data_IF_129885339755
#
_entry.id   IF_129885339755
#
_cell.length_a   1.000
_cell.length_b   1.000
_cell.length_c   1.000
_cell.angle_alpha   90.00
_cell.angle_beta   90.00
_cell.angle_gamma   90.00
#
_symmetry.space_group_name_H-M   'P 1'
#
loop_
_entity.id
_entity.type
_entity.pdbx_description
1 polymer ?
#
# COMPACT_ATOMS: atom_id res chain seq x y z
N UNK A 1 -9.21 -10.24 -16.56
CA UNK A 1 -8.95 -9.29 -15.32
C UNK A 1 -8.58 -7.84 -16.44
N UNK A 2 -8.48 -6.98 -15.07
CA UNK A 2 -7.88 -6.16 -15.36
C UNK A 2 -6.24 -5.24 -14.82
N UNK A 3 -5.84 -3.84 -15.20
CA UNK A 3 -4.73 -3.72 -14.89
C UNK A 3 -4.24 -3.66 -13.49
N UNK A 4 -5.03 -2.84 -12.93
CA UNK A 4 -5.64 -2.90 -11.61
C UNK A 4 -5.54 -3.95 -10.83
N UNK A 5 -6.54 -4.70 -11.26
CA UNK A 5 -6.41 -6.34 -10.38
C UNK A 5 -5.11 -6.73 -10.43
N UNK A 6 -4.30 -6.58 -11.43
CA UNK A 6 -3.18 -7.78 -11.78
C UNK A 6 -1.86 -6.99 -11.16
N UNK A 7 -1.44 -5.49 -11.10
CA UNK A 7 -1.10 -5.38 -10.42
C UNK A 7 -1.30 -5.35 -8.93
N UNK A 8 -2.27 -4.87 -8.03
CA UNK A 8 -2.35 -5.05 -6.80
C UNK A 8 -2.31 -6.68 -6.33
N UNK A 9 -2.54 -7.53 -7.22
CA UNK A 9 -2.05 -9.18 -6.89
C UNK A 9 -0.65 -9.29 -6.42
N UNK A 10 0.34 -8.20 -7.67
CA UNK A 10 1.67 -8.07 -8.03
C UNK A 10 2.34 -7.83 -6.61
N UNK A 11 1.51 -7.09 -5.74
CA UNK A 11 1.93 -5.74 -4.80
C UNK A 11 2.17 -6.58 -3.36
N UNK A 12 1.25 -7.48 -3.46
CA UNK A 12 1.07 -8.34 -2.02
C UNK A 12 0.57 -7.26 -0.96
N UNK A 13 -0.61 -6.76 -0.99
CA UNK A 13 -1.14 -6.01 0.02
C UNK A 13 -1.21 -6.89 1.47
N UNK A 14 -0.53 -6.24 2.47
CA UNK A 14 -1.22 -6.56 4.00
C UNK A 14 -1.53 -6.13 4.93
N UNK A 15 -2.88 -6.24 5.24
CA UNK A 15 -3.43 -4.62 6.39
C UNK A 15 -3.19 -5.00 7.81
N UNK A 16 -3.10 -3.93 8.26
CA UNK A 16 -3.60 -3.78 9.86
C UNK A 16 -4.11 -2.85 9.88
N UNK A 17 -4.95 -3.09 10.81
CA UNK A 17 -5.49 -1.59 12.48
C UNK A 17 -4.76 -1.21 13.40
N UNK A 18 -4.22 -0.67 13.83
CA UNK A 18 -3.07 -0.71 14.82
C UNK A 18 -3.53 0.11 15.61
N UNK A 19 -4.69 1.34 15.16
CA UNK A 19 -5.55 2.60 16.21
C UNK A 19 -7.09 2.76 16.27
N UNK A 20 -6.90 3.02 17.43
CA UNK A 20 -8.75 3.36 17.22
C UNK A 20 -8.54 5.02 18.12
N UNK A 21 -8.76 5.85 17.81
CA UNK A 21 -8.86 7.35 18.58
C UNK A 21 -10.04 7.68 18.76
N UNK A 22 -10.59 8.36 20.13
CA UNK A 22 -11.15 9.15 20.56
C UNK A 22 -10.80 10.55 20.87
N UNK A 23 -10.36 11.77 19.85
CA UNK A 23 -10.15 12.98 20.40
C UNK A 23 -10.77 13.76 20.74
N UNK A 24 -10.44 15.15 21.52
CA UNK A 24 -11.35 16.05 21.38
C UNK A 24 -10.63 17.51 21.49
N UNK A 25 -11.80 18.53 20.25
CA UNK A 25 -10.61 19.86 19.70
C UNK A 25 -10.19 20.31 21.54
N UNK A 26 -8.82 21.16 21.19
CA UNK A 26 -8.32 21.06 20.21
C UNK A 26 -7.36 20.14 20.24
N UNK A 27 -6.56 19.43 19.62
CA UNK A 27 -6.08 18.28 19.21
C UNK A 27 -5.45 18.31 18.06
N UNK A 28 -4.10 18.02 17.88
CA UNK A 28 -2.86 17.58 16.64
C UNK A 28 -2.03 16.61 17.13
N UNK A 29 -1.90 15.44 15.90
CA UNK A 29 -1.06 14.76 16.62
C UNK A 29 -0.11 14.52 14.70
N UNK A 30 1.11 14.25 15.18
CA UNK A 30 1.81 13.90 14.13
C UNK A 30 2.19 12.50 13.36
N UNK A 31 1.26 12.06 12.27
CA UNK A 31 1.38 10.86 11.73
C UNK A 31 2.73 10.12 11.12
N UNK A 32 3.23 9.49 11.93
CA UNK A 32 4.76 8.90 11.18
C UNK A 32 4.63 7.59 10.74
N UNK A 33 5.18 6.86 9.93
CA UNK A 33 4.97 5.16 9.87
C UNK A 33 6.38 5.16 10.19
N UNK A 34 6.38 4.81 11.52
CA UNK A 34 7.67 4.03 12.28
C UNK A 34 7.78 2.96 11.77
N UNK A 35 8.88 2.69 11.25
CA UNK A 35 9.30 0.93 11.06
C UNK A 35 9.15 0.19 12.32
N UNK A 36 9.80 0.77 13.61
CA UNK A 36 9.33 -0.40 14.86
C UNK A 36 7.61 -0.48 15.07
N UNK A 37 7.14 0.79 14.89
CA UNK A 37 5.49 0.58 15.30
C UNK A 37 5.17 -0.04 13.80
N UNK A 38 5.35 -0.56 12.73
CA UNK A 38 4.83 -1.39 11.63
C UNK A 38 5.41 -2.63 11.98
N UNK A 39 6.45 -2.62 12.30
CA UNK A 39 6.92 -4.32 12.27
C UNK A 39 6.19 -4.91 13.40
N UNK A 40 6.01 -4.51 14.45
CA UNK A 40 4.81 -5.04 15.45
C UNK A 40 3.75 -5.91 14.82
N UNK A 41 2.79 -5.33 13.74
CA UNK A 41 1.93 -5.72 13.31
C UNK A 41 2.19 -6.47 11.44
N UNK A 42 2.98 -5.79 11.31
CA UNK A 42 3.41 -6.36 9.53
C UNK A 42 5.36 -6.41 9.60
N UNK A 43 6.17 -7.32 10.28
CA UNK A 43 7.46 -7.39 10.24
C UNK A 43 7.86 -8.01 8.95
N UNK A 44 7.35 -7.45 7.71
CA UNK A 44 8.08 -7.69 6.41
C UNK A 44 8.01 -6.79 5.53
N UNK A 45 7.37 -5.35 6.10
CA UNK A 45 7.27 -4.46 5.48
C UNK A 45 8.77 -3.51 5.11
N UNK A 46 8.81 -3.25 3.68
CA UNK A 46 9.28 -2.45 3.06
C UNK A 46 8.98 -0.63 3.00
N UNK A 47 7.74 -1.02 2.20
CA UNK A 47 7.00 0.28 2.17
C UNK A 47 5.25 -0.10 2.86
N UNK A 48 5.08 1.16 3.22
CA UNK A 48 3.57 1.11 4.55
C UNK A 48 3.32 2.13 3.64
N UNK A 49 2.22 2.16 3.27
CA UNK A 49 0.71 2.93 3.05
C UNK A 49 0.32 3.44 4.12
N UNK A 50 0.04 4.65 4.74
CA UNK A 50 -1.03 5.00 6.14
C UNK A 50 -2.40 5.26 5.36
N UNK A 51 -3.29 4.67 6.16
CA UNK A 51 -4.72 5.72 5.88
C UNK A 51 -5.47 5.88 7.24
N UNK A 52 -6.15 6.77 7.24
CA UNK A 52 -7.09 7.31 8.27
C UNK A 52 -8.65 7.23 8.11
N UNK A 53 -9.27 6.44 8.80
CA UNK A 53 -11.00 6.87 8.25
C UNK A 53 -11.91 7.56 9.59
N UNK A 54 -12.27 8.18 9.47
CA UNK A 54 -13.01 9.34 10.20
C UNK A 54 -14.51 8.56 10.30
N UNK A 55 -14.89 8.07 11.61
CA UNK A 55 -15.74 7.51 12.03
C UNK A 55 -17.27 8.47 12.52
N UNK A 56 -16.68 9.58 13.24
CA UNK A 56 -17.35 10.75 13.60
C UNK A 56 -16.65 11.54 13.88
N UNK A 57 -17.45 13.05 13.79
CA UNK A 57 -16.60 14.41 13.45
C UNK A 57 -16.01 14.45 12.61
N UNK A 58 -15.39 15.70 12.94
CA UNK A 58 -14.51 15.73 11.29
C UNK A 58 -13.42 16.38 11.83
N UNK A 59 -11.92 16.62 10.90
CA UNK A 59 -10.75 17.04 11.40
C UNK A 59 -10.20 17.52 9.66
N UNK A 60 -9.10 18.15 10.00
CA UNK A 60 -7.61 18.26 9.24
C UNK A 60 -6.88 17.19 8.92
N UNK A 61 -6.38 17.58 7.60
CA UNK A 61 -4.88 16.63 7.69
C UNK A 61 -4.16 17.39 6.59
N UNK A 62 -2.62 17.08 6.71
CA UNK A 62 -1.85 17.60 5.49
C UNK A 62 -0.45 16.50 5.83
N UNK A 63 0.19 16.87 4.65
CA UNK A 63 1.75 16.68 4.57
C UNK A 63 2.75 17.28 5.45
N UNK A 64 3.26 17.15 6.63
CA UNK A 64 4.19 18.04 7.42
C UNK A 64 5.25 19.04 6.76
N UNK A 65 5.60 18.58 5.24
CA UNK A 65 6.76 19.20 4.18
C UNK A 65 5.83 20.22 3.00
N UNK A 66 4.46 20.02 3.71
CA UNK A 66 3.75 21.15 2.46
C UNK A 66 2.29 21.30 2.92
N UNK A 67 2.20 22.49 3.96
CA UNK A 67 1.02 23.21 4.46
C UNK A 67 0.09 23.43 3.32
N UNK A 68 0.54 23.29 1.73
CA UNK A 68 -0.74 23.69 0.86
C UNK A 68 -1.77 22.58 0.10
N UNK A 69 -0.81 21.49 0.98
CA UNK A 69 -2.39 20.21 1.27
C UNK A 69 -2.88 19.58 1.76
N UNK A 70 -3.24 20.86 2.96
CA UNK A 70 -4.23 20.15 3.72
C UNK A 70 -6.08 20.26 3.52
N UNK A 71 -5.89 19.53 3.61
CA UNK A 71 -7.77 19.02 3.18
C UNK A 71 -8.71 18.71 4.36
N UNK A 72 -9.94 19.13 4.55
CA UNK A 72 -11.00 19.01 5.67
C UNK A 72 -11.48 17.37 5.32
N UNK A 73 -11.54 16.59 6.50
CA UNK A 73 -12.29 15.72 6.21
C UNK A 73 -13.48 14.98 7.36
N UNK A 74 -14.46 14.32 7.04
CA UNK A 74 -15.45 14.58 7.94
C UNK A 74 -15.95 12.84 7.81
N UNK A 75 -16.58 12.60 8.84
CA UNK A 75 -17.18 11.36 9.26
C UNK A 75 -17.58 10.22 8.00
N UNK A 76 -17.20 9.39 7.91
CA UNK A 76 -17.38 8.78 6.48
C UNK A 76 -16.27 8.69 5.21
N UNK A 77 -15.13 9.61 5.75
CA UNK A 77 -14.34 9.91 4.30
C UNK A 77 -13.09 8.83 4.97
N UNK A 78 -12.43 8.35 3.99
CA UNK A 78 -11.10 7.35 4.14
C UNK A 78 -9.46 8.97 3.98
N UNK A 79 -9.17 8.84 4.51
CA UNK A 79 -7.45 9.64 4.01
C UNK A 79 -6.93 8.54 4.18
N UNK A 80 -6.11 8.76 2.83
CA UNK A 80 -5.01 7.57 2.07
C UNK A 80 -3.30 8.50 2.49
N UNK A 81 -2.07 8.00 2.57
CA UNK A 81 -1.28 8.76 2.56
C UNK A 81 0.04 7.62 1.66
N UNK A 82 -0.24 7.33 0.44
CA UNK A 82 0.05 6.23 -0.66
C UNK A 82 2.09 5.65 -0.19
N UNK A 83 2.44 6.86 -0.11
CA UNK A 83 4.41 6.70 0.27
C UNK A 83 4.54 6.54 1.46
N UNK A 84 3.65 6.81 2.50
CA UNK A 84 3.99 6.53 4.18
C UNK A 84 4.54 7.82 4.72
N UNK A 85 4.69 8.74 3.97
CA UNK A 85 5.01 10.27 4.10
C UNK A 85 4.55 10.80 5.70
N UNK A 86 5.02 11.67 6.68
CA UNK A 86 5.21 12.29 7.71
C UNK A 86 3.63 13.15 7.66
N UNK A 87 2.81 13.66 8.07
CA UNK A 87 1.53 13.62 7.95
C UNK A 87 1.04 14.23 9.47
N UNK A 88 0.53 15.38 9.33
CA UNK A 88 -0.57 16.32 10.66
C UNK A 88 -1.77 15.66 10.31
N UNK A 89 -2.65 15.14 11.60
CA UNK A 89 -3.92 15.07 11.34
C UNK A 89 -4.36 16.22 13.15
N UNK A 90 -5.65 16.70 12.71
CA UNK A 90 -5.70 17.88 13.91
C UNK A 90 -7.55 18.20 13.50
N UNK A 91 -7.59 19.12 14.62
CA UNK A 91 -8.91 19.87 14.82
C UNK A 91 -8.85 21.00 14.33
N UNK A 92 -7.69 21.24 13.97
CA UNK A 92 -7.50 22.76 13.06
C UNK A 92 -6.07 22.58 12.55
N UNK A 93 -5.90 23.19 11.30
CA UNK A 93 -4.05 23.09 10.38
C UNK A 93 -3.16 23.85 11.37
N UNK A 94 -3.39 25.18 12.52
CA UNK A 94 -2.26 25.76 13.01
C UNK A 94 -2.20 25.49 14.35
N UNK A 95 -2.22 23.84 14.58
CA UNK A 95 -2.31 23.53 15.72
C UNK A 95 -0.84 22.80 16.34
N UNK A 96 0.11 22.77 17.20
CA UNK A 96 1.34 22.49 17.68
C UNK A 96 1.33 21.02 17.80
N UNK A 97 1.89 20.08 17.02
CA UNK A 97 1.53 18.72 16.62
C UNK A 97 1.98 17.59 17.90
N UNK A 98 0.97 17.33 18.45
CA UNK A 98 2.04 16.10 19.62
C UNK A 98 2.50 14.74 19.25
N UNK A 99 3.45 14.19 18.93
CA UNK A 99 4.37 13.20 18.65
C UNK A 99 3.42 12.14 19.16
N UNK A 100 3.58 10.80 17.69
CA UNK A 100 2.61 9.71 18.02
C UNK A 100 3.30 8.81 19.30
N UNK A 101 4.66 9.02 19.34
CA UNK A 101 5.00 8.43 20.90
C UNK A 101 4.89 8.76 22.17
N UNK A 102 4.54 10.16 22.56
CA UNK A 102 3.79 10.58 23.44
C UNK A 102 2.55 10.28 23.55
N UNK A 103 1.72 10.09 22.68
CA UNK A 103 0.35 9.82 22.58
C UNK A 103 -0.06 8.39 22.81
N UNK A 104 1.14 7.88 22.52
CA UNK A 104 1.50 5.68 22.68
C UNK A 104 2.46 5.64 24.26
N UNK A 105 2.74 6.50 24.49
CA UNK A 105 3.83 6.10 25.53
C UNK A 105 3.07 5.75 27.12
N UNK A 106 1.68 5.85 27.28
CA UNK A 106 0.95 5.01 28.45
C UNK A 106 0.58 3.86 28.03
N UNK A 107 0.82 3.40 26.87
CA UNK A 107 -0.13 1.96 26.04
C UNK A 107 0.82 1.42 25.19
N UNK A 108 2.26 1.27 25.50
CA UNK A 108 2.94 0.56 24.98
C UNK A 108 3.18 -1.03 25.64
N UNK A 109 2.22 -1.52 26.26
CA UNK A 109 1.92 -3.15 26.52
C UNK A 109 0.68 -3.74 26.08
N UNK A 110 0.25 -3.48 24.84
CA UNK A 110 -0.76 -4.05 24.03
C UNK A 110 0.50 -5.03 23.39
N UNK A 111 -0.19 -6.16 23.16
CA UNK A 111 0.03 -7.44 22.58
C UNK A 111 0.48 -7.14 21.47
N UNK A 112 1.75 -7.74 20.59
CA UNK A 112 1.74 -7.21 19.10
C UNK A 112 0.58 -7.70 18.58
N UNK A 113 0.18 -7.00 17.55
CA UNK A 113 -1.12 -7.12 16.92
C UNK A 113 -2.15 -7.04 17.19
N UNK A 114 -2.63 -6.26 18.40
CA UNK A 114 -3.68 -6.10 19.30
C UNK A 114 -3.70 -4.49 18.36
N UNK A 115 -5.37 -4.35 18.62
CA UNK A 115 -5.75 -2.94 18.66
C UNK A 115 -5.69 -1.57 19.20
N UNK A 116 -4.56 -0.93 19.99
CA UNK A 116 -4.29 0.09 20.53
C UNK A 116 -5.71 0.91 20.61
N UNK A 117 -6.22 1.77 21.90
CA UNK A 117 -7.21 2.28 22.43
C UNK A 117 -6.72 3.83 22.16
N UNK A 118 -6.93 4.86 22.12
CA UNK A 118 -6.42 6.13 22.51
C UNK A 118 -7.45 6.97 22.53
N UNK A 119 -7.43 7.80 24.16
CA UNK A 119 -8.37 9.18 24.11
C UNK A 119 -7.23 10.74 24.07
N UNK A 120 -7.44 11.47 23.62
CA UNK A 120 -6.23 12.92 23.77
C UNK A 120 -7.25 13.94 23.33
N UNK A 121 -6.78 15.40 23.97
CA UNK A 121 -7.11 16.31 23.37
C UNK A 121 -7.81 17.30 24.58
N UNK A 122 -8.69 18.35 24.17
CA UNK A 122 -8.25 19.56 25.32
C UNK A 122 -10.20 19.40 25.74
N UNK A 123 -11.20 18.25 25.41
CA UNK A 123 -12.59 18.32 25.98
C UNK A 123 -13.42 18.59 24.58
N UNK A 124 -13.47 19.54 23.99
CA UNK A 124 -14.29 20.20 23.01
C UNK A 124 -15.05 19.21 22.04
N UNK A 125 -15.30 19.54 21.02
CA UNK A 125 -15.86 18.95 19.69
C UNK A 125 -15.08 17.19 19.47
N UNK A 126 -16.21 16.09 19.35
CA UNK A 126 -15.37 14.45 19.45
C UNK A 126 -14.94 14.39 18.17
N UNK A 127 -14.14 13.75 17.67
CA UNK A 127 -13.72 12.92 16.29
C UNK A 127 -13.19 11.43 16.64
N UNK A 128 -13.43 10.54 15.97
CA UNK A 128 -13.23 9.67 16.23
C UNK A 128 -12.36 8.68 14.54
N UNK A 129 -11.27 7.82 15.05
CA UNK A 129 -10.87 7.94 13.75
C UNK A 129 -10.15 6.12 13.95
N UNK A 130 -10.72 5.94 12.72
CA UNK A 130 -9.58 4.13 12.71
C UNK A 130 -8.54 4.37 12.11
N UNK A 131 -7.49 4.11 12.68
CA UNK A 131 -5.87 4.36 11.85
C UNK A 131 -5.24 2.50 11.45
N UNK A 132 -5.01 2.98 10.53
CA UNK A 132 -4.31 1.41 9.71
C UNK A 132 -3.56 1.77 8.86
N UNK A 133 -2.39 0.56 8.59
CA UNK A 133 -1.45 0.49 7.46
C UNK A 133 -1.40 -0.48 6.56
N UNK A 134 -1.09 -0.80 5.38
CA UNK A 134 -0.92 -1.51 4.20
C UNK A 134 0.52 -1.58 4.17
N UNK A 135 0.83 -2.64 3.81
CA UNK A 135 2.31 -2.70 3.93
C UNK A 135 2.51 -3.26 2.54
N UNK A 136 3.57 -3.16 1.73
CA UNK A 136 3.53 -3.60 0.15
C UNK A 136 5.36 -4.21 0.17
N UNK A 137 5.69 -4.88 -0.91
CA UNK A 137 6.94 -5.43 -0.86
C UNK A 137 7.38 -3.89 -1.93
N UNK A 138 8.32 -3.35 -1.65
CA UNK A 138 9.09 -2.08 -2.17
C UNK A 138 10.34 -2.68 -2.90
N UNK A 139 9.77 -4.20 -3.61
CA UNK A 139 11.26 -4.41 -4.35
C UNK A 139 10.67 -4.45 -5.85
N UNK A 140 9.35 -3.80 -5.80
CA UNK A 140 9.13 -3.30 -7.21
C UNK A 140 8.70 -1.84 -7.35
N UNK A 141 9.10 -1.09 -8.34
CA UNK A 141 8.66 0.25 -8.99
C UNK A 141 6.71 -0.08 -9.25
N UNK A 142 6.63 0.13 -8.08
CA UNK A 142 4.75 -0.26 -8.43
C UNK A 142 4.39 1.22 -9.45
N UNK A 143 3.98 1.00 -10.16
CA UNK A 143 3.18 2.19 -11.31
C UNK A 143 2.35 2.53 -10.66
N UNK A 144 1.20 1.82 -9.65
CA UNK A 144 -0.07 2.28 -9.24
C UNK A 144 0.75 3.08 -7.90
N UNK A 145 1.20 2.47 -7.07
CA UNK A 145 1.45 3.54 -5.97
C UNK A 145 2.02 4.76 -5.67
N UNK A 146 3.23 4.17 -6.89
CA UNK A 146 4.03 5.63 -7.30
C UNK A 146 3.25 6.95 -8.49
N UNK A 147 2.12 6.31 -8.76
CA UNK A 147 1.27 7.27 -9.51
C UNK A 147 -0.51 8.03 -8.76
N UNK A 148 -0.72 7.22 -6.99
CA UNK A 148 -1.70 7.93 -6.63
C UNK A 148 -0.72 9.08 -5.94
N UNK A 149 -1.94 10.42 -5.79
CA UNK A 149 -1.36 11.42 -5.14
C UNK A 149 -0.64 11.66 -3.88
N UNK A 150 0.11 12.26 -3.04
CA UNK A 150 1.15 12.01 -1.86
C UNK A 150 -0.06 11.91 -0.77
N UNK A 151 -1.21 12.83 -1.05
CA UNK A 151 -1.90 12.62 0.31
C UNK A 151 -3.44 12.80 -0.73
N UNK A 152 -4.25 11.99 -0.69
CA UNK A 152 -5.71 12.04 -0.92
C UNK A 152 -6.98 11.73 0.23
N UNK A 153 -8.16 11.81 0.03
CA UNK A 153 -9.52 11.68 0.79
C UNK A 153 -10.54 10.74 -0.25
N UNK A 154 -11.20 10.18 0.50
CA UNK A 154 -12.12 9.75 -0.42
C UNK A 154 -13.59 9.40 0.25
N UNK A 155 -14.43 10.16 0.24
CA UNK A 155 -15.91 9.94 0.37
C UNK A 155 -16.33 8.10 0.47
N UNK A 156 -16.50 8.22 1.53
CA UNK A 156 -17.24 6.74 1.18
C UNK A 156 -18.50 6.66 1.11
N UNK A 157 -19.30 7.62 1.34
CA UNK A 157 -20.98 7.67 2.18
C UNK A 157 -21.51 7.73 0.69
N UNK A 158 -21.42 8.37 -0.87
CA UNK A 158 -21.68 8.88 -1.74
C UNK A 158 -21.73 7.71 -3.17
N UNK A 159 -20.92 6.88 -3.07
CA UNK A 159 -21.21 6.12 -3.67
C UNK A 159 -22.37 4.86 -3.41
N UNK A 160 -23.01 4.33 -4.34
CA UNK A 160 -24.11 3.70 -4.26
C UNK A 160 -23.44 2.00 -3.93
N UNK A 161 -22.22 2.09 -5.00
CA UNK A 161 -21.29 0.67 -5.33
C UNK A 161 -20.49 0.34 -3.89
N UNK A 162 -20.34 1.58 -2.47
CA UNK A 162 -19.85 1.35 -1.70
C UNK A 162 -20.78 1.65 -0.21
N UNK A 163 -21.57 1.72 -0.49
CA UNK A 163 -22.77 1.16 0.67
C UNK A 163 -22.66 0.22 1.71
N UNK A 164 -21.96 -1.12 1.51
CA UNK A 164 -21.18 -2.19 2.28
C UNK A 164 -20.28 -1.49 2.61
N UNK A 165 -18.84 -0.55 2.22
CA UNK A 165 -18.25 0.03 2.95
C UNK A 165 -18.93 0.61 3.83
N UNK A 166 -19.82 1.63 3.97
CA UNK A 166 -20.58 1.96 4.98
C UNK A 166 -20.20 0.59 6.77
N UNK A 167 -21.16 0.22 5.93
CA UNK A 167 -21.39 -1.29 7.18
C UNK A 167 -20.09 -2.15 7.29
N UNK A 168 -19.29 -1.60 6.26
CA UNK A 168 -18.20 -2.84 6.79
C UNK A 168 -17.22 -1.70 7.85
N UNK A 169 -17.05 -0.49 7.84
CA UNK A 169 -16.36 0.05 8.40
C UNK A 169 -16.88 0.45 10.05
N UNK A 170 -18.13 0.23 10.33
CA UNK A 170 -19.21 0.35 11.48
C UNK A 170 -18.84 -1.14 12.12
N UNK A 171 -18.84 -2.23 11.51
CA UNK A 171 -18.31 -3.22 11.85
C UNK A 171 -16.56 -3.42 11.94
N UNK A 172 -15.62 -2.73 11.29
CA UNK A 172 -14.48 -2.78 11.73
C UNK A 172 -13.94 -2.16 12.99
N UNK A 173 -14.74 -1.00 13.40
CA UNK A 173 -14.76 -0.20 14.32
C UNK A 173 -15.43 -0.84 15.64
N UNK A 174 -16.05 -1.52 15.17
CA UNK A 174 -17.12 -2.64 16.14
C UNK A 174 -15.74 -3.66 16.58
N UNK A 175 -15.81 -4.67 15.47
CA UNK A 175 -14.15 -5.32 15.93
C UNK A 175 -13.11 -5.39 16.36
N UNK A 176 -12.44 -3.75 15.90
CA UNK A 176 -11.28 -3.19 16.94
C UNK A 176 -11.43 -3.30 18.40
N UNK A 177 -12.74 -2.66 18.61
CA UNK A 177 -13.12 -2.61 20.09
C UNK A 177 -13.28 -3.99 20.54
N UNK A 178 -13.89 -4.97 20.26
CA UNK A 178 -14.21 -6.35 21.03
C UNK A 178 -13.20 -7.01 21.32
N UNK A 179 -11.28 -7.36 20.75
CA UNK A 179 -11.13 -7.99 21.16
C UNK A 179 -11.17 -9.77 20.76
N UNK A 180 -11.82 -9.92 19.78
CA UNK A 180 -12.45 -11.29 19.29
C UNK A 180 -11.61 -11.97 18.59
N UNK A 181 -11.41 -13.39 18.91
CA UNK A 181 -10.93 -14.41 18.14
C UNK A 181 -10.57 -14.34 16.61
N UNK A 182 -9.57 -14.02 16.02
CA UNK A 182 -9.28 -14.01 14.37
C UNK A 182 -9.83 -12.17 14.43
N UNK A 183 -10.49 -11.32 15.50
CA UNK A 183 -10.36 -9.89 14.50
C UNK A 183 -9.31 -9.04 13.76
N UNK A 184 -8.31 -9.35 14.27
CA UNK A 184 -7.33 -9.16 13.53
C UNK A 184 -6.99 -9.06 11.81
N UNK A 185 -7.26 -10.72 11.49
CA UNK A 185 -7.83 -10.87 10.49
C UNK A 185 -8.48 -10.07 9.64
N UNK A 186 -9.72 -10.08 10.43
CA UNK A 186 -10.43 -9.57 9.78
C UNK A 186 -10.39 -8.19 9.23
N UNK A 187 -9.98 -7.12 10.13
CA UNK A 187 -9.93 -6.04 9.92
C UNK A 187 -8.37 -5.81 8.90
N UNK A 188 -7.40 -6.60 9.11
CA UNK A 188 -6.46 -6.85 8.10
C UNK A 188 -7.04 -7.35 6.58
N UNK A 189 -8.44 -7.56 6.45
CA UNK A 189 -8.82 -8.22 5.14
C UNK A 189 -9.47 -6.75 4.45
N UNK A 190 -10.41 -6.08 5.36
CA UNK A 190 -10.82 -5.04 5.26
C UNK A 190 -10.20 -3.77 4.79
N UNK A 191 -8.66 -3.81 5.80
CA UNK A 191 -8.03 -2.65 5.31
C UNK A 191 -7.44 -2.96 3.60
N UNK A 192 -7.66 -3.79 3.47
CA UNK A 192 -6.84 -4.46 1.86
C UNK A 192 -8.37 -3.90 0.71
N UNK A 193 -9.33 -4.05 1.53
CA UNK A 193 -10.98 -3.93 0.38
C UNK A 193 -10.55 -2.51 0.37
N UNK A 194 -10.66 -1.54 1.50
CA UNK A 194 -10.68 0.06 1.68
C UNK A 194 -9.63 0.60 0.94
N UNK A 195 -8.54 -0.02 0.54
CA UNK A 195 -7.52 0.59 0.00
C UNK A 195 -7.63 0.34 -1.70
N UNK A 196 -8.16 -0.86 -2.31
CA UNK A 196 -9.11 -1.32 -3.46
C UNK A 196 -9.77 -0.20 -3.90
N UNK A 197 -11.14 -0.26 -2.82
CA UNK A 197 -11.98 1.10 -3.47
C UNK A 197 -11.75 2.46 -3.37
N UNK A 198 -10.55 2.67 -2.32
CA UNK A 198 -9.96 4.26 -2.40
C UNK A 198 -9.01 4.09 -3.81
N UNK A 199 -8.73 3.37 -4.34
CA UNK A 199 -7.76 3.41 -6.21
C UNK A 199 -8.41 3.89 -6.86
N UNK A 200 -9.80 2.76 -6.79
CA UNK A 200 -11.00 2.96 -8.07
C UNK A 200 -11.90 4.62 -7.34
N UNK A 201 -12.05 4.83 -6.93
CA UNK A 201 -12.38 6.03 -6.77
C UNK A 201 -11.52 7.22 -7.37
N UNK A 202 -10.07 6.90 -6.90
CA UNK A 202 -9.07 7.52 -7.19
C UNK A 202 -8.64 7.97 -8.68
N UNK A 203 -9.29 6.66 -9.42
CA UNK A 203 -9.24 6.52 -10.70
C UNK A 203 -10.26 7.05 -11.62
N UNK A 204 -11.53 7.06 -10.77
CA UNK A 204 -12.64 7.82 -11.63
C UNK A 204 -12.62 9.27 -11.18
N UNK A 205 -12.00 9.92 -10.35
CA UNK A 205 -12.19 10.87 -9.92
C UNK A 205 -11.28 11.70 -10.80
N UNK A 206 -10.25 11.05 -10.99
CA UNK A 206 -9.16 11.52 -12.54
C UNK A 206 -9.20 12.79 -13.30
N UNK A 207 -9.30 14.25 -13.41
CA UNK A 207 -9.35 14.72 -14.69
C UNK A 207 -9.04 14.20 -15.99
N UNK A 208 -9.60 14.44 -16.73
CA UNK A 208 -9.78 13.94 -18.23
C UNK A 208 -8.14 14.07 -19.16
N UNK A 209 -7.80 15.43 -18.88
CA UNK A 209 -6.48 15.59 -19.06
C UNK A 209 -5.19 15.13 -18.32
N UNK A 210 -5.51 14.22 -17.10
CA UNK A 210 -4.73 13.72 -16.77
C UNK A 210 -3.47 12.55 -17.62
N UNK A 211 -2.52 12.86 -17.06
CA UNK A 211 -1.79 11.73 -17.93
C UNK A 211 -0.80 10.86 -16.72
N UNK A 212 -0.22 9.81 -16.86
CA UNK A 212 0.35 8.66 -15.98
C UNK A 212 -0.40 7.67 -15.79
N UNK A 213 -0.21 6.61 -14.95
CA UNK A 213 -0.05 5.34 -15.15
C UNK A 213 -2.05 4.90 -14.94
N UNK A 214 -2.77 5.67 -13.59
CA UNK A 214 -3.73 5.47 -13.57
C UNK A 214 -4.84 6.21 -14.59
N UNK A 215 -4.04 7.29 -15.02
CA UNK A 215 -5.12 7.45 -16.52
C UNK A 215 -4.86 6.67 -17.87
N UNK A 216 -3.76 6.04 -17.81
CA UNK A 216 -3.80 4.92 -18.87
C UNK A 216 -5.00 3.41 -18.55
N UNK A 217 -5.13 3.74 -17.33
CA UNK A 217 -5.40 2.48 -16.97
C UNK A 217 -7.13 2.59 -17.24
N UNK A 218 -7.81 3.90 -17.09
CA UNK A 218 -8.84 4.80 -17.21
C UNK A 218 -9.24 4.46 -18.70
N UNK A 219 -8.22 5.09 -19.62
CA UNK A 219 -8.24 4.93 -21.36
C UNK A 219 -8.50 3.35 -21.89
N UNK A 220 -9.31 4.01 -22.13
CA UNK A 220 -10.25 2.54 -23.18
C UNK A 220 -9.28 1.69 -23.64
N UNK A 221 -8.14 1.98 -24.68
CA UNK A 221 -7.54 1.47 -25.12
C UNK A 221 -6.14 1.38 -24.42
N UNK A 222 -5.74 2.17 -23.97
CA UNK A 222 -3.95 1.77 -22.81
C UNK A 222 -4.78 0.83 -21.72
N UNK A 223 -5.57 1.03 -20.83
CA UNK A 223 -6.24 0.33 -20.24
C UNK A 223 -6.39 -1.23 -20.65
N UNK A 224 -7.26 -1.89 -21.61
CA UNK A 224 -6.85 -2.84 -22.28
C UNK A 224 -5.34 -3.12 -22.77
N UNK A 225 -4.41 -2.23 -23.57
CA UNK A 225 -3.04 -2.77 -23.48
C UNK A 225 -2.49 -3.42 -22.50
N UNK A 226 -2.82 -2.68 -21.55
CA UNK A 226 -1.70 -2.96 -20.11
C UNK A 226 -2.48 -4.24 -19.52
N UNK A 227 -3.77 -4.01 -19.66
CA UNK A 227 -4.29 -5.44 -19.25
C UNK A 227 -4.20 -7.19 -19.96
N UNK A 228 -3.89 -6.58 -21.63
CA UNK A 228 -3.05 -7.91 -22.32
C UNK A 228 -1.58 -7.86 -21.49
N UNK A 229 -0.95 -6.92 -21.75
CA UNK A 229 0.40 -7.03 -21.33
C UNK A 229 0.82 -7.78 -19.98
N UNK A 230 -0.34 -7.79 -19.19
CA UNK A 230 0.00 -7.69 -17.68
C UNK A 230 -0.51 -9.65 -17.48
N UNK A 231 -1.59 -9.75 -18.31
CA UNK A 231 -2.25 -10.92 -18.06
C UNK A 231 -1.33 -12.41 -18.77
N UNK A 232 -0.60 -11.69 -20.03
CA UNK A 232 0.45 -12.31 -20.84
C UNK A 232 1.43 -11.88 -21.31
N UNK A 233 2.43 -11.42 -20.06
CA UNK A 233 3.55 -10.74 -19.66
C UNK A 233 4.73 -11.76 -20.49
N UNK A 234 4.73 -12.81 -20.85
CA UNK A 234 5.43 -13.79 -22.04
C UNK A 234 5.32 -14.32 -23.27
N UNK A 235 3.73 -13.83 -23.01
CA UNK A 235 3.54 -13.87 -24.90
C UNK A 235 4.73 -12.62 -25.50
N UNK A 236 5.40 -13.07 -26.79
CA UNK A 236 6.20 -12.34 -27.66
C UNK A 236 5.17 -10.97 -28.28
N UNK A 237 4.73 -10.39 -27.60
CA UNK A 237 3.83 -8.96 -27.96
C UNK A 237 4.83 -8.68 -29.10
N UNK A 238 4.01 -7.90 -30.60
CA UNK A 238 4.39 -6.83 -30.88
C UNK A 238 3.61 -5.60 -30.78
N UNK A 239 3.89 -4.24 -31.11
CA UNK A 239 2.87 -2.93 -31.10
C UNK A 239 1.91 -3.62 -32.36
N UNK A 240 2.39 -4.05 -33.44
CA UNK A 240 1.03 -4.38 -34.34
C UNK A 240 0.05 -5.19 -33.82
N UNK A 241 0.62 -6.43 -33.08
CA UNK A 241 -0.72 -7.08 -32.62
C UNK A 241 -1.15 -6.55 -30.99
N UNK A 242 -0.86 -6.27 -30.31
CA UNK A 242 -1.66 -5.16 -29.45
C UNK A 242 -2.38 -4.36 -30.00
N UNK A 243 -2.10 -3.52 -30.65
CA UNK A 243 -2.67 -2.63 -31.47
C UNK A 243 -4.07 -3.04 -32.09
N UNK A 244 -3.82 -3.91 -32.86
CA UNK A 244 -5.14 -5.04 -33.55
C UNK A 244 -6.27 -5.51 -32.43
N UNK A 245 -5.54 -5.81 -31.11
CA UNK A 245 -6.47 -6.82 -30.33
C UNK A 245 -7.18 -5.21 -29.75
N UNK A 246 -6.35 -4.16 -29.20
CA UNK A 246 -7.38 -3.40 -28.74
C UNK A 246 -8.24 -2.62 -29.38
N UNK A 247 -7.99 -2.59 -31.31
CA UNK A 247 -8.71 -2.14 -32.25
C UNK A 247 -8.23 -0.30 -32.77
N UNK A 248 -7.01 -0.63 -32.95
CA UNK A 248 -6.37 0.90 -32.87
C UNK A 248 -5.40 0.83 -33.70
N UNK A 249 -4.90 1.50 -34.72
CA UNK A 249 -3.52 1.25 -35.77
C UNK A 249 -2.36 1.39 -34.51
N UNK A 250 -1.04 0.71 -34.79
CA UNK A 250 0.16 0.94 -34.30
C UNK A 250 0.47 2.13 -34.12
N UNK A 251 0.58 2.83 -34.73
CA UNK A 251 0.85 4.75 -34.31
C UNK A 251 0.19 5.08 -33.28
N UNK A 252 -1.38 5.23 -34.03
CA UNK A 252 -2.17 5.43 -32.48
C UNK A 252 -2.24 4.39 -31.46
N UNK A 253 -2.19 3.44 -31.44
CA UNK A 253 -1.82 2.75 -29.97
C UNK A 253 0.02 3.40 -29.56
N UNK A 254 0.77 3.06 -29.67
CA UNK A 254 2.23 3.37 -29.63
C UNK A 254 2.17 5.25 -29.17
N UNK A 255 1.65 6.43 -29.82
CA UNK A 255 1.18 7.18 -29.43
C UNK A 255 0.44 7.73 -28.29
N UNK A 256 -0.54 6.95 -28.51
CA UNK A 256 -1.37 6.69 -27.32
C UNK A 256 -0.80 7.00 -25.86
N UNK A 257 -0.19 5.50 -26.31
CA UNK A 257 0.33 4.90 -24.36
C UNK A 257 1.17 5.79 -24.40
N UNK A 258 2.03 6.38 -25.18
CA UNK A 258 3.65 7.25 -24.65
C UNK A 258 3.55 8.82 -24.02
N UNK A 259 1.90 8.90 -24.79
CA UNK A 259 1.19 10.46 -23.98
C UNK A 259 0.96 9.97 -22.87
N UNK A 260 0.01 8.96 -22.44
CA UNK A 260 -0.33 8.59 -21.19
C UNK A 260 0.40 8.20 -20.13
N UNK A 261 1.56 6.89 -20.59
CA UNK A 261 2.43 6.92 -19.75
C UNK A 261 4.04 7.01 -19.77
N UNK A 262 4.60 7.95 -20.29
CA UNK A 262 5.70 8.77 -20.81
C UNK A 262 6.83 7.49 -21.19
N UNK A 263 6.39 6.44 -22.13
CA UNK A 263 7.06 5.14 -22.01
C UNK A 263 6.49 3.90 -23.39
N UNK A 264 7.21 4.03 -24.56
CA UNK A 264 6.55 2.46 -25.33
C UNK A 264 5.60 1.40 -24.94
N UNK A 265 4.87 0.86 -25.63
CA UNK A 265 4.29 -0.55 -25.16
C UNK A 265 5.39 -1.91 -24.95
N UNK A 266 6.24 -1.57 -25.27
CA UNK A 266 7.13 -2.62 -25.10
C UNK A 266 8.38 -2.25 -24.13
N UNK A 267 8.53 -0.83 -23.68
CA UNK A 267 9.33 -0.96 -23.31
C UNK A 267 8.72 -0.86 -21.69
N UNK A 268 7.43 -0.46 -21.22
CA UNK A 268 6.40 -0.95 -20.36
C UNK A 268 6.67 -2.34 -19.96
N UNK A 269 6.88 -3.17 -21.46
CA UNK A 269 6.21 -4.73 -21.13
C UNK A 269 7.45 -5.68 -20.26
N UNK A 270 8.67 -4.77 -20.59
CA UNK A 270 10.35 -5.28 -20.32
C UNK A 270 10.53 -4.77 -19.03
N UNK A 271 9.47 -3.84 -18.46
CA UNK A 271 9.41 -3.45 -17.21
C UNK A 271 8.84 -3.95 -16.46
N UNK A 272 7.74 -4.44 -16.78
CA UNK A 272 6.89 -5.64 -15.91
C UNK A 272 7.41 -7.02 -15.64
N UNK A 273 7.84 -7.10 -17.26
CA UNK A 273 8.69 -8.72 -17.13
C UNK A 273 10.01 -8.93 -15.86
N UNK A 274 10.59 -7.86 -15.61
CA UNK A 274 11.70 -7.63 -14.71
C UNK A 274 11.15 -7.58 -13.35
N UNK A 275 9.91 -6.77 -13.38
CA UNK A 275 9.55 -6.88 -12.11
C UNK A 275 8.34 -8.37 -11.55
N UNK A 276 8.00 -9.06 -12.42
CA UNK A 276 7.46 -10.49 -12.30
C UNK A 276 9.10 -11.00 -11.58
N UNK A 277 10.30 -11.02 -12.08
CA UNK A 277 11.17 -11.75 -12.01
C UNK A 277 11.88 -11.54 -10.95
N UNK A 278 11.50 -10.30 -10.97
CA UNK A 278 12.50 -9.74 -9.56
C UNK A 278 11.53 -10.67 -7.88
N UNK A 279 10.39 -10.57 -7.85
CA UNK A 279 9.32 -11.58 -7.19
C UNK A 279 9.22 -13.03 -7.34
N UNK A 280 9.86 -13.37 -7.99
CA UNK A 280 10.04 -15.27 -8.18
C UNK A 280 11.69 -15.23 -7.84
N UNK A 281 12.37 -14.38 -7.85
CA UNK A 281 13.73 -14.37 -7.33
C UNK A 281 13.43 -13.87 -5.88
N UNK A 282 12.55 -13.39 -4.96
CA UNK A 282 12.50 -13.33 -3.69
C UNK A 282 11.46 -14.58 -3.16
N UNK A 283 11.27 -15.25 -4.04
CA UNK A 283 10.25 -16.17 -3.21
C UNK A 283 11.39 -17.43 -3.43
N UNK A 284 12.78 -17.47 -4.32
CA UNK A 284 13.65 -17.90 -3.75
C UNK A 284 13.50 -19.59 -4.29
N UNK A 285 12.43 -20.37 -4.69
CA UNK A 285 12.10 -21.58 -5.25
C UNK A 285 12.74 -21.41 -6.82
N UNK A 286 13.25 -20.71 -7.50
CA UNK A 286 13.58 -21.33 -8.97
C UNK A 286 15.41 -20.55 -9.37
N UNK A 287 15.66 -21.40 -10.17
CA UNK A 287 17.17 -21.17 -10.37
C UNK A 287 16.91 -19.82 -11.53
N UNK A 288 18.17 -18.81 -11.61
CA UNK A 288 17.71 -18.08 -12.58
C UNK A 288 17.65 -18.34 -14.06
N UNK A 289 18.16 -19.31 -14.84
CA UNK A 289 17.60 -19.66 -15.90
C UNK A 289 16.24 -19.90 -16.09
N UNK A 290 15.39 -20.55 -14.75
CA UNK A 290 14.21 -21.32 -14.67
C UNK A 290 13.10 -19.60 -14.71
N UNK A 291 14.05 -18.54 -14.07
CA UNK A 291 13.25 -17.50 -13.81
C UNK A 291 13.47 -17.16 -15.52
N UNK A 292 14.31 -16.80 -16.29
CA UNK A 292 14.79 -16.05 -17.09
C UNK A 292 13.72 -16.56 -18.47
N UNK A 293 13.82 -17.77 -19.02
CA UNK A 293 12.23 -18.57 -19.33
C UNK A 293 11.14 -18.34 -18.73
N UNK A 294 10.63 -18.36 -17.64
CA UNK A 294 9.36 -18.35 -16.98
C UNK A 294 9.07 -16.61 -17.60
N UNK A 295 9.65 -15.87 -17.76
CA UNK A 295 9.47 -13.83 -18.46
C UNK A 295 9.76 -14.01 -19.56
N UNK A 296 10.15 -14.97 -20.14
CA UNK A 296 10.27 -14.85 -21.68
C UNK A 296 11.37 -14.46 -22.23
N UNK A 297 12.91 -14.66 -21.86
CA UNK A 297 14.24 -14.41 -22.21
C UNK A 297 14.72 -16.02 -22.47
N UNK A 298 15.67 -15.74 -23.66
CA UNK A 298 15.66 -16.80 -24.43
C UNK A 298 17.67 -17.24 -23.44
N UNK A 299 17.61 -16.16 -23.13
CA UNK A 299 18.96 -16.93 -22.64
C UNK A 299 18.72 -16.27 -20.79
N UNK A 300 19.85 -17.08 -20.23
CA UNK A 300 19.74 -16.51 -18.62
C UNK A 300 20.90 -15.07 -18.48
N UNK A 301 21.83 -14.94 -19.40
CA UNK A 301 22.91 -13.51 -19.69
C UNK A 301 21.88 -12.55 -20.38
N UNK A 302 20.99 -12.48 -20.99
CA UNK A 302 20.23 -11.67 -21.67
C UNK A 302 19.06 -10.95 -20.49
N UNK A 303 18.75 -12.04 -19.98
CA UNK A 303 17.73 -11.36 -18.84
C UNK A 303 19.12 -10.96 -17.68
N UNK A 304 19.84 -11.35 -17.31
CA UNK A 304 20.93 -10.44 -16.16
C UNK A 304 21.47 -9.26 -16.67
N UNK A 305 21.49 -8.86 -18.08
CA UNK A 305 21.56 -7.90 -18.32
C UNK A 305 20.93 -6.73 -18.52
N UNK A 306 19.26 -7.31 -19.08
CA UNK A 306 17.95 -6.62 -18.66
C UNK A 306 18.01 -6.31 -17.09
N UNK A 307 17.77 -7.16 -16.00
CA UNK A 307 17.31 -6.89 -14.86
C UNK A 307 18.95 -6.35 -14.13
N UNK A 308 19.98 -5.90 -14.61
CA UNK A 308 20.71 -5.10 -14.46
C UNK A 308 20.59 -3.60 -14.51
N UNK A 309 19.77 -3.45 -15.47
CA UNK A 309 19.87 -1.95 -16.28
C UNK A 309 18.45 -1.95 -15.40
N UNK A 310 17.07 -2.76 -15.20
CA UNK A 310 16.30 -1.96 -14.49
C UNK A 310 16.65 -1.49 -12.90
N UNK A 311 17.35 -2.74 -12.30
CA UNK A 311 17.59 -2.90 -10.96
C UNK A 311 18.85 -2.22 -10.04
N UNK A 312 19.72 -2.10 -11.07
CA UNK A 312 20.72 -1.32 -10.78
C UNK A 312 22.00 -2.65 -10.32
N UNK A 313 21.42 -4.09 -10.31
CA UNK A 313 22.14 -4.93 -10.08
C UNK A 313 22.26 -6.37 -10.37
N UNK A 314 22.80 -7.27 -10.44
CA UNK A 314 22.29 -8.54 -11.18
C UNK A 314 21.49 -9.35 -10.45
N UNK A 315 20.68 -10.19 -10.94
CA UNK A 315 19.67 -10.95 -9.99
C UNK A 315 20.05 -12.21 -9.00
N UNK A 316 21.20 -12.43 -9.18
CA UNK A 316 21.87 -13.50 -7.99
C UNK A 316 22.50 -12.36 -6.72
N UNK A 317 22.75 -11.04 -7.06
CA UNK A 317 23.08 -9.90 -5.92
C UNK A 317 21.97 -9.23 -5.31
N UNK A 318 21.02 -9.40 -6.27
CA UNK A 318 19.79 -8.82 -6.06
C UNK A 318 19.33 -9.92 -4.59
N UNK A 319 19.13 -11.03 -5.20
CA UNK A 319 18.61 -12.66 -4.45
C UNK A 319 19.35 -12.43 -3.29
N UNK A 320 20.36 -12.74 -2.83
CA UNK A 320 21.40 -12.43 -1.80
C UNK A 320 21.40 -11.09 -0.90
N UNK A 321 20.74 -9.76 -1.72
CA UNK A 321 21.02 -8.59 -0.69
C UNK A 321 19.76 -8.33 0.51
N UNK A 322 18.49 -8.69 -0.54
CA UNK A 322 17.22 -8.98 -0.34
C UNK A 322 16.85 -10.35 0.71
N UNK A 323 17.55 -11.31 0.52
CA UNK A 323 17.58 -12.68 1.33
C UNK A 323 18.23 -12.59 2.48
N UNK A 324 19.11 -11.67 2.79
CA UNK A 324 19.73 -11.24 4.17
C UNK A 324 18.96 -10.29 4.83
N UNK A 325 18.24 -9.20 4.47
CA UNK A 325 17.39 -8.57 4.91
C UNK A 325 16.16 -9.16 5.62
N UNK A 326 15.46 -10.15 4.80
CA UNK A 326 14.72 -11.46 5.11
C UNK A 326 15.12 -11.97 6.65
N UNK A 327 16.31 -12.79 6.15
CA UNK A 327 16.73 -13.26 7.71
C UNK A 327 17.71 -12.79 8.80
N UNK A 328 17.50 -11.85 8.59
CA UNK A 328 17.76 -10.56 9.49
C UNK A 328 15.98 -10.31 10.04
N UNK A 329 15.51 -10.36 10.04
CA UNK A 329 13.80 -10.19 10.88
C UNK A 329 13.91 -11.06 11.45
N UNK A 330 14.23 -12.32 10.79
CA UNK A 330 13.56 -13.98 11.18
C UNK A 330 14.62 -13.82 12.34
N UNK A 331 15.86 -13.41 12.63
CA UNK A 331 16.20 -13.95 13.46
C UNK A 331 16.05 -12.80 14.73
N UNK A 332 15.57 -11.89 14.66
CA UNK A 332 14.88 -10.67 15.55
C UNK A 332 14.12 -11.29 16.43
N UNK A 333 13.81 -11.54 15.77
CA UNK A 333 12.41 -12.57 16.35
C UNK A 333 12.23 -14.05 17.19
N UNK A 334 13.52 -14.20 17.53
CA UNK A 334 13.78 -15.71 18.30
C UNK A 334 14.51 -14.69 19.28
N UNK A 335 13.88 -14.40 19.94
CA UNK A 335 13.93 -14.20 21.18
C UNK A 335 13.62 -15.52 22.10
N UNK A 336 14.83 -16.05 22.99
CA UNK A 336 14.16 -17.80 23.83
C UNK A 336 13.48 -17.04 24.91
N UNK A 337 12.63 -18.12 25.03
CA UNK A 337 11.13 -18.26 25.75
C UNK A 337 12.05 -18.47 27.18
N UNK A 338 11.87 -17.57 27.75
CA UNK A 338 13.08 -17.13 29.46
C UNK A 338 12.71 -18.64 29.98
N UNK A 339 13.59 -19.76 30.40
CA UNK A 339 14.04 -20.64 31.00
C UNK A 339 13.30 -20.26 32.70
N UNK A 340 12.19 -21.30 32.92
CA UNK A 340 11.82 -21.65 34.01
C UNK A 340 11.92 -21.18 35.94
N UNK A 341 11.32 -19.60 36.09
CA UNK A 341 11.33 -19.75 37.43
C UNK A 341 10.73 -20.95 38.27
N UNK A 342 11.60 -21.74 38.92
CA UNK A 342 11.22 -22.86 39.96
C UNK A 342 10.41 -21.95 41.14
N UNK A 343 9.15 -22.15 41.76
CA UNK A 343 8.65 -21.92 42.74
C UNK A 343 9.83 -22.58 43.99
N UNK A 344 9.78 -21.54 44.93
CA UNK A 344 10.65 -22.41 46.27
C UNK A 344 9.73 -23.19 46.79
N UNK A 345 10.14 -24.34 47.49
CA UNK A 345 9.70 -24.95 48.20
C UNK A 345 9.13 -24.30 49.37
N UNK A 346 7.90 -24.79 50.13
CA UNK A 346 8.03 -24.12 51.45
C UNK A 346 8.74 -25.35 52.63
N UNK A 347 9.22 -24.31 53.86
CA UNK A 347 9.42 -24.51 55.11
C UNK A 347 8.59 -23.92 55.82
#
# INVERSE_FOLDING_TARGET
MDAVSDVLRAVRLSGAVYLTGTFTAPWCVIGRTDAALCAAYLPRSERVVSYHLIIEGSCWAQLADDPDSAIHLNAGELLVVPQGETHLIGSAVDLAPTPTEVLLAGQMAVEPGEVMTVSYGGGGPTTRIVCGFLACDDTLSNPLLSSLPRLFKVDMRHDPRAAWLESSLKFAASEAASSRAGGTIVLARLSELLFVEAVRSCIEALPDHQTGWLAGVRDRYVGRALSLLHAQAVHPWTVDELARKVGLSRSALAQRFTDLLGQPPMQYLARWRMQIAAQELLAGRKSLAAVAEQIGYESEAAFSRAFRREFGMPPAGWRKSKGKMNGAAESAQAVPAASGITPPADQ
#
